data_IF_678183812393
#
_entry.id   IF_678183812393
#
_cell.length_a   1.000
_cell.length_b   1.000
_cell.length_c   1.000
_cell.angle_alpha   90.00
_cell.angle_beta   90.00
_cell.angle_gamma   90.00
#
_symmetry.space_group_name_H-M   'P 1'
#
loop_
_entity.id
_entity.type
_entity.pdbx_description
1 polymer ?
#
# COMPACT_ATOMS: atom_id res chain seq x y z
N UNK A 1 -3.52 -5.12 -4.97
CA UNK A 1 -3.52 -4.57 -5.20
C UNK A 1 -4.19 -4.56 -6.21
N UNK A 2 -4.91 -5.10 -6.89
CA UNK A 2 -6.36 -5.26 -8.12
C UNK A 2 -7.25 -4.94 -6.67
N UNK A 3 -7.17 -5.57 -5.83
CA UNK A 3 -8.62 -6.20 -5.05
C UNK A 3 -8.58 -5.35 -3.72
N UNK A 4 -7.47 -4.68 -3.47
CA UNK A 4 -7.30 -3.74 -1.99
C UNK A 4 -8.44 -2.85 -1.86
N UNK A 5 -8.51 -2.18 -0.71
CA UNK A 5 -9.13 -0.83 -0.82
C UNK A 5 -10.69 -1.07 -0.57
N UNK A 6 -10.77 -2.24 -0.28
CA UNK A 6 -12.60 -2.75 0.05
C UNK A 6 -13.65 -3.02 -1.54
N UNK A 7 -12.68 -3.62 -2.47
CA UNK A 7 -13.14 -3.87 -3.43
C UNK A 7 -13.69 -5.14 -3.45
N UNK A 8 -13.09 -5.88 -2.52
CA UNK A 8 -13.24 -7.83 -2.21
C UNK A 8 -14.36 -7.88 -1.25
N UNK A 9 -14.86 -6.49 -0.64
CA UNK A 9 -15.52 -6.69 0.91
C UNK A 9 -15.36 -6.49 1.82
N UNK A 10 -13.79 -7.19 2.08
CA UNK A 10 -13.01 -6.60 3.10
C UNK A 10 -12.06 -5.43 2.56
N UNK A 11 -11.45 -4.84 3.79
CA UNK A 11 -10.48 -3.88 3.48
C UNK A 11 -9.53 -4.51 2.27
N UNK A 12 -8.77 -5.77 2.64
CA UNK A 12 -7.74 -6.12 1.43
C UNK A 12 -8.01 -7.15 1.26
N UNK A 13 -7.45 -7.88 0.14
CA UNK A 13 -8.19 -9.03 -0.91
C UNK A 13 -7.44 -10.57 -0.02
N UNK A 14 -6.51 -10.38 0.50
CA UNK A 14 -5.97 -11.12 1.49
C UNK A 14 -7.13 -11.63 2.96
N UNK A 15 -8.08 -10.77 3.13
CA UNK A 15 -8.40 -11.30 3.92
C UNK A 15 -9.54 -12.51 3.50
N UNK A 16 -10.02 -12.50 2.66
CA UNK A 16 -11.29 -13.09 2.14
C UNK A 16 -10.42 -14.76 2.06
N UNK A 17 -9.17 -15.02 2.00
CA UNK A 17 -8.49 -16.29 2.08
C UNK A 17 -7.96 -16.57 3.75
N UNK A 18 -8.52 -16.27 4.44
CA UNK A 18 -7.67 -16.88 6.23
C UNK A 18 -6.23 -16.60 5.93
N UNK A 19 -5.69 -15.85 5.20
CA UNK A 19 -4.03 -15.50 5.53
C UNK A 19 -3.86 -14.62 6.11
N UNK A 20 -3.21 -14.48 6.81
CA UNK A 20 -1.71 -12.32 7.14
C UNK A 20 -0.65 -13.02 6.81
N UNK A 21 -0.38 -12.16 5.49
CA UNK A 21 0.57 -12.26 4.91
C UNK A 21 1.92 -11.27 5.64
N UNK A 22 3.30 -11.41 5.44
CA UNK A 22 4.19 -10.83 6.13
C UNK A 22 4.53 -9.88 5.29
N UNK A 23 4.29 -9.66 3.70
CA UNK A 23 4.42 -8.08 2.95
C UNK A 23 3.32 -8.28 1.72
N UNK A 24 2.76 -7.12 1.80
CA UNK A 24 1.56 -6.83 0.66
C UNK A 24 1.91 -5.53 0.00
N UNK A 25 1.39 -5.53 -1.04
CA UNK A 25 1.61 -4.55 -1.88
C UNK A 25 -0.06 -3.92 -1.74
N UNK A 26 -0.14 -2.24 -1.72
CA UNK A 26 -1.23 -1.87 -2.47
C UNK A 26 -1.26 -0.30 -3.38
N UNK A 27 -1.98 -0.50 -4.07
CA UNK A 27 -1.87 0.59 -5.22
C UNK A 27 -3.74 0.90 -5.31
N UNK A 28 -3.41 1.58 -6.54
CA UNK A 28 -4.62 2.03 -7.35
C UNK A 28 -5.62 2.50 -6.36
N UNK A 29 -6.82 2.12 -6.19
CA UNK A 29 -7.59 2.31 -5.29
C UNK A 29 -7.11 3.00 -4.26
N UNK A 30 -5.92 2.67 -3.14
CA UNK A 30 -5.26 3.56 -2.44
C UNK A 30 -5.32 4.99 -2.97
N UNK A 31 -5.39 5.36 -3.86
CA UNK A 31 -5.06 6.76 -4.20
C UNK A 31 -6.57 7.28 -4.36
N UNK A 32 -7.68 6.34 -4.91
CA UNK A 32 -8.63 6.97 -5.47
C UNK A 32 -8.46 7.57 -6.60
N UNK A 33 -7.40 7.38 -7.90
CA UNK A 33 -7.58 7.71 -8.91
C UNK A 33 -6.24 8.27 -9.31
N UNK A 34 -5.79 9.18 -7.78
CA UNK A 34 -4.23 9.35 -7.89
C UNK A 34 -3.09 8.61 -8.38
N UNK A 35 -2.08 8.48 -8.65
CA UNK A 35 -0.95 7.32 -8.73
C UNK A 35 0.15 7.35 -7.21
N UNK A 36 -0.16 6.09 -7.02
CA UNK A 36 0.52 6.03 -5.75
C UNK A 36 0.63 4.48 -5.53
N UNK A 37 1.83 4.08 -4.52
CA UNK A 37 1.77 2.60 -4.22
C UNK A 37 2.29 2.35 -2.95
N UNK A 38 2.23 1.25 -2.13
CA UNK A 38 2.36 1.30 -0.72
C UNK A 38 3.08 0.11 -0.90
N UNK A 39 3.73 -0.57 0.05
CA UNK A 39 4.50 -1.82 0.55
C UNK A 39 4.59 -1.93 1.71
N UNK A 40 3.55 -2.54 2.34
CA UNK A 40 3.50 -3.08 4.19
C UNK A 40 4.05 -4.20 4.34
N UNK A 41 4.70 -4.30 5.29
CA UNK A 41 5.49 -5.50 5.99
C UNK A 41 4.96 -5.58 7.56
N UNK A 42 5.57 -6.37 8.17
CA UNK A 42 5.66 -6.94 9.46
C UNK A 42 6.83 -6.76 10.06
N UNK A 43 7.16 -6.04 11.07
CA UNK A 43 8.21 -5.60 11.01
C UNK A 43 9.46 -6.34 11.64
N UNK A 44 9.40 -7.44 11.36
CA UNK A 44 10.71 -8.63 10.77
C UNK A 44 10.97 -8.53 9.60
N UNK A 45 10.16 -7.71 8.78
CA UNK A 45 10.36 -7.66 7.42
C UNK A 45 11.47 -6.40 7.31
N UNK A 46 11.14 -5.31 8.26
CA UNK A 46 11.44 -4.12 7.59
C UNK A 46 12.62 -4.13 7.71
N UNK A 47 13.36 -3.92 6.48
CA UNK A 47 15.27 -4.25 6.91
C UNK A 47 15.70 -2.93 5.92
N UNK A 48 14.73 -1.84 5.32
CA UNK A 48 15.54 -1.02 4.62
C UNK A 48 16.03 -0.05 5.36
N UNK A 49 16.74 1.01 5.20
CA UNK A 49 17.43 2.25 6.03
C UNK A 49 17.24 2.93 4.95
N UNK A 50 17.62 4.23 5.73
CA UNK A 50 17.78 5.54 4.74
C UNK A 50 18.94 4.97 3.26
N UNK A 51 19.06 5.59 2.01
CA UNK A 51 19.33 5.52 0.85
C UNK A 51 19.20 4.34 0.17
N UNK A 52 18.46 3.02 0.57
CA UNK A 52 18.08 1.24 0.53
C UNK A 52 17.36 1.62 -0.45
N UNK A 53 15.98 2.47 -0.92
CA UNK A 53 15.27 2.80 -1.99
C UNK A 53 15.14 3.73 -1.59
N UNK A 54 15.11 4.43 -3.47
CA UNK A 54 14.21 6.07 -3.88
C UNK A 54 13.36 6.21 -5.72
N UNK A 55 12.60 7.27 -5.06
CA UNK A 55 11.47 7.12 -6.09
C UNK A 55 11.00 8.55 -6.45
N UNK A 56 11.12 8.94 -7.83
CA UNK A 56 11.31 10.35 -8.06
C UNK A 56 9.66 11.13 -7.14
N UNK A 57 8.80 10.66 -7.42
CA UNK A 57 7.47 11.30 -7.13
C UNK A 57 7.21 9.58 -5.57
N UNK A 58 7.34 9.01 -5.38
CA UNK A 58 6.99 8.63 -4.36
C UNK A 58 7.13 9.30 -2.84
N UNK A 59 5.87 9.44 -2.27
CA UNK A 59 5.56 9.73 -1.27
C UNK A 59 5.41 11.46 -1.02
N UNK A 60 5.15 11.71 -2.49
CA UNK A 60 5.03 13.26 -2.45
C UNK A 60 3.86 13.33 -1.92
N UNK A 61 3.72 14.71 -1.40
CA UNK A 61 2.68 15.42 -0.43
C UNK A 61 0.98 15.41 -0.76
N UNK A 62 0.78 15.56 -2.13
CA UNK A 62 -0.11 15.56 -2.87
C UNK A 62 -0.83 14.15 -3.01
N UNK A 63 -0.21 13.15 -3.22
CA UNK A 63 -0.73 11.91 -3.39
C UNK A 63 -1.12 11.04 -2.06
N UNK A 64 -0.48 11.46 -1.26
CA UNK A 64 0.37 11.31 0.34
C UNK A 64 -1.45 11.51 1.01
N UNK A 65 -1.98 12.85 0.96
CA UNK A 65 -2.62 13.77 1.49
C UNK A 65 -4.55 13.11 0.90
N UNK A 66 -4.32 12.63 -0.55
CA UNK A 66 -5.29 12.13 -1.21
C UNK A 66 -5.62 10.31 -0.76
N UNK A 67 -4.07 9.82 -0.21
CA UNK A 67 -4.59 8.64 -0.09
C UNK A 67 -4.86 7.82 1.59
N UNK A 68 -4.54 9.25 2.49
CA UNK A 68 -5.22 9.70 3.69
C UNK A 68 -6.37 9.82 3.39
N UNK A 69 -7.32 10.48 2.59
CA UNK A 69 -8.45 10.65 2.68
C UNK A 69 -9.22 9.98 2.27
N UNK A 70 -9.01 8.70 1.35
CA UNK A 70 -9.57 7.90 1.08
C UNK A 70 -9.49 6.50 1.66
#
# INVERSE_FOLDING_TARGET
VQVGMGRSGKLWGYENLGIEPDIFTSAKGLGGGVPIGAMLCKSHCDIFGPGDHASTFGGNPFACAVALAV
#
